data_IF_413521875009
#
_entry.id   IF_413521875009
#
_cell.length_a   1.000
_cell.length_b   1.000
_cell.length_c   1.000
_cell.angle_alpha   90.00
_cell.angle_beta   90.00
_cell.angle_gamma   90.00
#
_symmetry.space_group_name_H-M   'P 1'
#
loop_
_entity.id
_entity.type
_entity.pdbx_description
1 polymer ?
#
# COMPACT_ATOMS: atom_id res chain seq x y z
N UNK A 1 -13.02 21.50 -3.85
CA UNK A 1 -13.01 21.37 -2.26
C UNK A 1 -14.68 20.94 -2.16
N UNK A 2 -14.80 19.50 -1.66
CA UNK A 2 -15.71 18.83 -1.76
C UNK A 2 -16.06 18.99 0.11
N UNK A 3 -17.57 18.63 0.06
CA UNK A 3 -18.38 18.78 1.47
C UNK A 3 -18.42 17.21 1.86
N UNK A 4 -17.87 16.42 3.02
CA UNK A 4 -18.03 15.41 2.86
C UNK A 4 -19.58 15.05 3.35
N UNK A 5 -20.23 16.06 4.44
CA UNK A 5 -21.12 15.92 4.96
C UNK A 5 -22.14 17.14 4.38
N UNK A 6 -22.29 18.06 3.06
CA UNK A 6 -23.12 18.92 2.88
C UNK A 6 -24.59 18.88 3.09
N UNK A 7 -25.03 17.54 3.65
CA UNK A 7 -26.24 18.34 4.48
C UNK A 7 -26.76 18.74 5.65
N UNK A 8 -25.45 18.75 6.43
CA UNK A 8 -25.08 19.85 7.94
C UNK A 8 -25.47 21.81 7.39
N UNK A 9 -25.01 21.72 5.50
CA UNK A 9 -25.20 23.24 5.16
C UNK A 9 -27.26 22.99 4.60
N UNK A 10 -27.43 22.23 4.35
CA UNK A 10 -28.75 22.28 3.74
C UNK A 10 -29.96 22.41 4.81
N UNK A 11 -29.91 21.68 5.86
CA UNK A 11 -30.48 21.68 7.29
C UNK A 11 -30.58 22.82 8.23
N UNK A 12 -28.33 22.87 8.22
CA UNK A 12 -28.17 24.09 9.10
C UNK A 12 -28.66 25.27 8.89
N UNK A 13 -28.76 25.79 7.72
CA UNK A 13 -29.12 27.29 6.86
C UNK A 13 -30.21 27.36 7.21
N UNK A 14 -31.15 26.90 6.58
CA UNK A 14 -32.54 26.86 7.31
C UNK A 14 -33.15 26.72 8.44
N UNK A 15 -32.31 25.85 9.45
CA UNK A 15 -32.96 26.37 10.69
C UNK A 15 -32.05 27.39 11.83
N UNK A 16 -30.80 28.14 11.29
CA UNK A 16 -30.44 28.98 12.14
C UNK A 16 -31.91 30.13 11.39
N UNK A 17 -31.81 30.51 10.38
CA UNK A 17 -33.13 31.27 9.79
C UNK A 17 -34.22 31.26 9.93
N UNK A 18 -34.50 30.22 10.70
CA UNK A 18 -35.86 30.12 11.60
C UNK A 18 -35.74 30.63 13.05
N UNK A 19 -34.63 30.00 13.57
CA UNK A 19 -34.63 30.67 14.65
C UNK A 19 -34.05 31.68 15.05
N UNK A 20 -33.64 32.54 13.97
CA UNK A 20 -33.80 34.28 14.07
C UNK A 20 -35.11 34.73 14.10
N UNK A 21 -36.15 33.89 13.03
CA UNK A 21 -37.55 35.06 12.92
C UNK A 21 -38.42 34.41 14.15
N UNK A 22 -38.27 32.89 14.83
CA UNK A 22 -38.30 33.21 16.56
C UNK A 22 -38.37 34.17 17.42
N UNK A 23 -36.79 34.50 17.49
CA UNK A 23 -35.79 35.18 18.17
C UNK A 23 -36.54 36.67 18.29
N UNK A 24 -37.07 37.32 17.23
CA UNK A 24 -37.84 38.62 16.90
C UNK A 24 -38.72 39.00 17.15
N UNK A 25 -39.86 38.28 17.95
CA UNK A 25 -40.79 38.54 18.71
C UNK A 25 -40.86 38.41 20.35
N UNK A 26 -39.66 38.59 21.17
CA UNK A 26 -39.74 38.82 22.47
C UNK A 26 -39.48 40.37 21.89
N UNK A 27 -40.27 41.45 22.30
CA UNK A 27 -40.40 42.66 23.03
C UNK A 27 -39.63 42.83 24.68
N UNK A 28 -38.24 43.10 24.56
CA UNK A 28 -37.73 42.99 25.92
C UNK A 28 -38.37 44.48 26.22
N UNK A 29 -39.18 44.04 27.53
CA UNK A 29 -39.15 44.93 28.64
C UNK A 29 -38.65 45.31 29.48
N UNK A 30 -38.20 46.71 29.33
CA UNK A 30 -36.81 46.78 30.19
C UNK A 30 -37.08 46.93 31.82
N UNK A 31 -36.01 46.17 32.23
CA UNK A 31 -35.94 45.46 33.83
C UNK A 31 -35.90 46.27 34.70
N UNK A 32 -34.56 47.40 34.55
CA UNK A 32 -33.86 48.27 34.90
C UNK A 32 -33.66 49.66 34.08
N UNK A 33 -34.64 50.18 34.29
CA UNK A 33 -34.48 51.58 33.71
C UNK A 33 -35.41 52.89 34.36
N UNK A 34 -34.97 54.11 34.65
CA UNK A 34 -35.66 54.59 35.28
C UNK A 34 -36.62 55.46 34.34
N UNK A 35 -38.00 55.16 33.96
CA UNK A 35 -38.79 55.95 33.76
C UNK A 35 -38.81 57.41 33.59
N UNK A 36 -38.33 57.93 31.96
CA UNK A 36 -38.31 59.60 32.56
C UNK A 36 -39.28 60.11 31.04
N UNK A 37 -39.88 60.90 31.34
CA UNK A 37 -40.92 61.36 30.79
C UNK A 37 -40.30 63.15 30.08
N UNK A 38 -40.56 63.05 28.51
CA UNK A 38 -40.69 63.79 27.96
C UNK A 38 -39.40 64.46 27.26
N UNK A 39 -38.39 62.61 26.51
CA UNK A 39 -37.31 62.61 26.16
C UNK A 39 -37.38 63.09 24.44
N UNK A 40 -38.59 63.81 23.91
CA UNK A 40 -38.14 64.62 22.48
C UNK A 40 -37.40 65.19 22.27
N UNK A 41 -37.31 66.70 23.42
CA UNK A 41 -35.91 67.26 23.07
C UNK A 41 -34.50 66.98 23.15
N UNK A 42 -34.38 65.70 23.45
CA UNK A 42 -32.80 64.81 24.10
C UNK A 42 -32.63 64.23 22.50
N UNK A 43 -33.81 63.60 22.09
CA UNK A 43 -33.84 62.79 20.70
C UNK A 43 -33.25 63.62 19.33
N UNK A 44 -33.79 64.94 19.89
CA UNK A 44 -33.44 66.21 18.86
C UNK A 44 -32.22 66.97 18.57
N UNK A 45 -31.04 66.29 19.55
CA UNK A 45 -29.79 67.19 19.40
C UNK A 45 -28.96 66.14 19.21
N UNK A 46 -27.78 67.19 18.41
CA UNK A 46 -26.82 65.80 17.52
C UNK A 46 -26.06 64.83 18.58
N UNK A 47 -25.55 65.20 19.71
CA UNK A 47 -24.94 64.41 20.41
C UNK A 47 -25.64 63.15 20.73
N UNK A 48 -27.11 62.76 20.82
CA UNK A 48 -27.68 61.90 20.81
C UNK A 48 -28.39 60.45 19.59
N UNK A 49 -28.29 61.72 18.59
CA UNK A 49 -28.01 61.54 17.26
C UNK A 49 -26.64 61.04 16.76
N UNK A 50 -25.78 61.11 17.00
CA UNK A 50 -24.19 60.80 17.06
C UNK A 50 -24.19 59.09 17.47
N UNK A 51 -24.45 59.48 19.04
CA UNK A 51 -24.30 58.53 20.22
C UNK A 51 -25.33 57.05 19.46
N UNK A 52 -26.49 57.47 19.14
CA UNK A 52 -27.39 56.07 18.46
C UNK A 52 -26.66 55.71 17.42
N UNK A 53 -26.53 56.55 16.12
CA UNK A 53 -25.76 55.84 15.05
C UNK A 53 -24.58 55.40 15.47
N UNK A 54 -23.55 55.25 16.54
CA UNK A 54 -22.69 54.59 16.77
C UNK A 54 -22.76 53.10 17.40
N UNK A 55 -24.43 53.60 18.34
CA UNK A 55 -25.35 52.08 18.81
C UNK A 55 -25.59 51.18 17.90
N UNK A 56 -26.28 51.61 16.97
CA UNK A 56 -26.68 51.35 15.62
C UNK A 56 -25.79 50.41 14.63
N UNK A 57 -24.58 51.42 14.90
CA UNK A 57 -23.43 50.33 13.99
C UNK A 57 -22.86 49.18 14.54
N UNK A 58 -22.48 49.50 16.14
CA UNK A 58 -22.23 48.67 16.79
C UNK A 58 -22.70 47.23 16.65
N UNK A 59 -24.03 47.60 17.06
CA UNK A 59 -24.85 46.44 17.11
C UNK A 59 -25.24 45.92 16.35
N UNK A 60 -25.25 46.91 14.99
CA UNK A 60 -25.17 45.28 13.10
C UNK A 60 -24.11 44.85 13.09
N UNK A 61 -22.86 45.66 13.47
CA UNK A 61 -21.85 45.22 13.17
C UNK A 61 -21.84 43.32 13.92
N UNK A 62 -22.21 43.36 15.03
CA UNK A 62 -22.30 42.51 16.31
C UNK A 62 -22.84 41.08 15.94
N UNK A 63 -24.14 41.87 15.43
CA UNK A 63 -25.27 40.80 14.87
C UNK A 63 -24.49 39.99 13.39
N UNK A 64 -23.95 41.20 12.68
CA UNK A 64 -23.53 40.21 11.84
C UNK A 64 -22.30 39.47 11.86
N UNK A 65 -21.44 39.87 12.61
CA UNK A 65 -20.66 39.05 12.95
C UNK A 65 -20.86 37.70 13.35
N UNK A 66 -22.01 37.52 14.74
CA UNK A 66 -22.75 36.34 14.78
C UNK A 66 -23.18 35.52 13.95
N UNK A 67 -23.67 35.99 12.96
CA UNK A 67 -24.35 35.22 11.76
C UNK A 67 -22.98 34.34 11.09
N UNK A 68 -22.35 35.53 10.68
CA UNK A 68 -20.94 35.20 10.54
C UNK A 68 -20.15 33.46 10.73
N UNK A 69 -20.40 33.72 12.28
CA UNK A 69 -19.26 32.95 12.69
C UNK A 69 -20.42 31.46 13.35
N UNK A 70 -22.28 31.66 13.25
CA UNK A 70 -22.87 30.33 12.87
C UNK A 70 -22.63 29.96 11.40
N UNK A 71 -22.21 30.75 10.63
CA UNK A 71 -22.25 30.19 9.30
C UNK A 71 -20.97 29.62 8.88
N UNK A 72 -19.72 30.16 9.44
CA UNK A 72 -18.69 29.45 9.55
C UNK A 72 -18.32 28.20 10.17
N UNK A 73 -19.45 28.02 11.69
CA UNK A 73 -19.80 27.01 12.18
C UNK A 73 -20.01 25.72 11.52
N UNK A 74 -21.11 26.27 10.76
CA UNK A 74 -22.08 24.94 9.99
C UNK A 74 -21.16 24.68 8.70
N UNK A 75 -19.94 25.16 8.16
CA UNK A 75 -19.32 25.35 7.64
C UNK A 75 -18.67 23.98 7.35
N UNK A 76 -17.75 23.94 9.42
CA UNK A 76 -16.81 23.46 9.47
C UNK A 76 -17.59 21.81 9.85
N UNK A 77 -18.89 21.90 10.06
CA UNK A 77 -19.52 20.75 10.30
C UNK A 77 -19.78 19.94 9.26
N UNK A 78 -19.89 20.52 7.40
CA UNK A 78 -19.63 20.06 6.38
C UNK A 78 -18.88 19.46 6.30
N UNK A 79 -17.98 19.47 7.00
CA UNK A 79 -16.56 18.91 6.69
C UNK A 79 -15.64 19.22 5.39
N UNK A 80 -15.45 20.44 5.08
CA UNK A 80 -14.60 20.85 4.14
C UNK A 80 -13.66 19.56 3.79
N UNK A 81 -13.35 18.91 2.51
CA UNK A 81 -12.17 18.21 2.45
C UNK A 81 -11.57 18.07 0.59
N UNK A 82 -10.82 17.73 0.69
CA UNK A 82 -10.12 17.44 -0.99
C UNK A 82 -10.25 15.83 -0.79
N UNK A 83 -10.99 15.31 -1.82
CA UNK A 83 -10.65 13.78 -2.33
C UNK A 83 -9.89 13.97 -2.92
N UNK A 84 -8.73 12.95 -2.66
CA UNK A 84 -7.51 12.84 -3.75
C UNK A 84 -8.05 11.51 -4.14
N UNK A 85 -8.15 11.59 -5.35
CA UNK A 85 -7.86 9.72 -5.68
C UNK A 85 -6.62 9.30 -6.16
N UNK A 86 -5.93 8.65 -5.17
CA UNK A 86 -4.41 7.75 -5.30
C UNK A 86 -4.76 6.47 -6.44
N UNK A 87 -4.43 6.38 -7.67
CA UNK A 87 -4.83 5.23 -8.22
C UNK A 87 -2.89 4.87 -7.93
N UNK A 88 -2.84 3.88 -6.87
CA UNK A 88 -1.40 3.26 -7.02
C UNK A 88 -1.41 2.40 -8.28
N UNK A 89 -0.86 2.83 -9.55
CA UNK A 89 -0.08 1.91 -10.43
C UNK A 89 0.21 0.91 -9.59
N UNK A 90 -0.41 0.15 -8.90
CA UNK A 90 0.21 -0.82 -8.19
C UNK A 90 0.51 -2.41 -9.27
N UNK A 91 2.31 -2.34 -9.80
CA UNK A 91 1.86 -2.99 -10.78
C UNK A 91 1.99 -4.60 -9.82
N UNK A 92 0.61 -4.97 -9.35
CA UNK A 92 0.77 -6.17 -8.87
C UNK A 92 0.88 -7.50 -8.96
N UNK A 93 2.35 -8.16 -9.05
CA UNK A 93 2.28 -9.27 -9.34
C UNK A 93 2.85 -9.80 -8.20
N UNK A 94 2.51 -11.45 -8.00
CA UNK A 94 3.00 -12.08 -6.60
C UNK A 94 4.15 -12.81 -7.87
N UNK A 95 5.85 -12.71 -7.33
CA UNK A 95 6.54 -13.88 -7.83
C UNK A 95 7.49 -14.19 -6.71
N UNK A 96 7.28 -15.82 -6.70
CA UNK A 96 7.59 -17.12 -5.92
C UNK A 96 9.18 -17.20 -6.85
N UNK A 97 10.26 -17.00 -6.29
CA UNK A 97 11.61 -17.65 -6.92
C UNK A 97 11.98 -19.06 -5.88
N UNK A 98 11.49 -20.07 -7.16
CA UNK A 98 11.41 -21.42 -6.18
C UNK A 98 12.64 -21.98 -7.50
N UNK A 99 13.73 -22.38 -5.38
CA UNK A 99 15.13 -22.10 -6.20
C UNK A 99 15.71 -23.85 -5.81
N UNK A 100 16.05 -24.91 -6.62
CA UNK A 100 16.29 -26.34 -6.36
C UNK A 100 18.25 -25.56 -5.24
N UNK A 101 17.77 -26.62 -4.17
CA UNK A 101 19.55 -26.37 -3.21
C UNK A 101 20.01 -28.13 -3.20
N UNK A 102 19.79 -28.75 -4.10
CA UNK A 102 20.72 -30.27 -4.46
C UNK A 102 21.88 -29.60 -4.46
N UNK A 103 22.94 -30.47 -4.19
CA UNK A 103 24.64 -29.79 -4.30
C UNK A 103 24.62 -30.57 -5.80
N UNK A 104 24.41 -30.51 -6.56
CA UNK A 104 24.59 -30.73 -7.95
C UNK A 104 24.11 -29.23 -8.85
N UNK A 105 23.77 -28.17 -8.34
CA UNK A 105 23.24 -27.12 -8.81
C UNK A 105 23.97 -25.94 -8.19
N UNK A 106 25.20 -25.99 -7.38
CA UNK A 106 26.01 -24.89 -6.35
C UNK A 106 26.32 -23.94 -7.31
N UNK A 107 27.14 -24.61 -7.92
CA UNK A 107 27.79 -23.42 -8.78
C UNK A 107 27.35 -22.46 -9.63
N UNK A 108 25.74 -23.03 -9.89
CA UNK A 108 24.78 -22.59 -11.00
C UNK A 108 23.51 -21.00 -9.91
N UNK A 109 23.65 -22.06 -8.93
CA UNK A 109 22.93 -21.33 -7.78
C UNK A 109 23.32 -20.05 -7.31
N UNK A 110 24.43 -20.27 -7.50
CA UNK A 110 25.48 -19.01 -7.00
C UNK A 110 25.47 -17.62 -8.01
N UNK A 111 25.47 -17.78 -9.21
CA UNK A 111 25.19 -16.99 -10.28
C UNK A 111 23.86 -16.45 -10.68
N UNK A 112 22.97 -18.13 -10.04
CA UNK A 112 21.26 -17.39 -10.17
C UNK A 112 21.07 -16.56 -9.28
N UNK A 113 21.26 -16.75 -7.66
CA UNK A 113 20.89 -15.48 -6.92
C UNK A 113 21.62 -14.53 -6.85
N UNK A 114 22.73 -14.11 -7.50
CA UNK A 114 22.79 -13.05 -7.95
C UNK A 114 22.34 -12.21 -8.71
N UNK A 115 21.70 -12.91 -9.92
CA UNK A 115 20.75 -12.26 -11.01
C UNK A 115 19.91 -12.01 -10.79
N UNK A 116 18.94 -13.06 -9.38
CA UNK A 116 17.58 -12.72 -8.65
C UNK A 116 17.86 -11.46 -8.27
N UNK A 117 18.69 -11.21 -7.21
CA UNK A 117 18.59 -10.16 -6.65
C UNK A 117 18.86 -8.70 -7.45
N UNK A 118 19.20 -8.79 -8.59
CA UNK A 118 19.04 -7.59 -9.68
C UNK A 118 17.52 -7.68 -10.35
N UNK A 119 16.88 -9.01 -10.25
CA UNK A 119 15.65 -8.85 -10.56
C UNK A 119 14.48 -8.48 -9.63
N UNK A 120 14.86 -8.66 -8.74
CA UNK A 120 14.12 -8.28 -7.44
C UNK A 120 14.29 -6.76 -7.06
N UNK A 121 15.38 -5.82 -7.34
CA UNK A 121 15.66 -4.69 -7.31
C UNK A 121 15.01 -4.00 -8.45
N UNK A 122 14.90 -4.75 -9.94
CA UNK A 122 14.30 -3.80 -11.14
C UNK A 122 12.83 -3.92 -11.15
N UNK A 123 12.54 -4.65 -10.49
CA UNK A 123 10.91 -4.67 -10.34
C UNK A 123 10.25 -4.29 -9.27
N UNK A 124 9.70 -3.36 -9.14
CA UNK A 124 9.07 -2.06 -8.43
C UNK A 124 7.94 -2.28 -8.54
N UNK A 125 7.06 -2.63 -7.01
CA UNK A 125 5.65 -2.94 -6.96
C UNK A 125 5.21 -4.14 -6.93
N UNK A 126 6.07 -5.27 -6.92
CA UNK A 126 5.85 -6.52 -7.17
C UNK A 126 5.96 -7.17 -5.63
N UNK A 127 5.36 -8.44 -5.35
CA UNK A 127 6.05 -9.18 -4.12
C UNK A 127 6.49 -10.03 -4.35
N UNK A 128 7.31 -10.46 -3.82
CA UNK A 128 8.21 -11.78 -3.60
C UNK A 128 8.32 -12.67 -2.62
N UNK A 129 8.10 -13.62 -2.87
CA UNK A 129 8.60 -14.82 -2.32
C UNK A 129 10.02 -15.93 -2.17
N UNK A 130 10.05 -16.60 -1.47
CA UNK A 130 11.50 -17.65 -1.92
C UNK A 130 10.69 -18.82 -1.39
N UNK A 131 10.28 -20.01 -1.99
CA UNK A 131 10.83 -21.02 -1.52
C UNK A 131 11.76 -21.93 -2.33
N UNK A 132 12.36 -22.86 -1.42
CA UNK A 132 13.44 -23.62 -1.20
C UNK A 132 13.28 -25.30 -1.69
N UNK A 133 14.16 -25.65 -2.28
CA UNK A 133 13.44 -27.49 -2.67
C UNK A 133 14.58 -28.51 -2.92
N UNK A 134 14.58 -28.95 -2.37
CA UNK A 134 15.70 -30.42 -2.93
C UNK A 134 14.48 -31.87 -2.75
N UNK A 135 15.02 -32.41 -1.62
CA UNK A 135 14.16 -33.91 -1.37
C UNK A 135 12.42 -33.74 -0.60
N UNK A 136 12.61 -32.59 -0.15
CA UNK A 136 11.59 -31.61 0.61
C UNK A 136 11.43 -30.38 0.35
N UNK A 137 10.18 -29.58 -0.05
CA UNK A 137 9.72 -27.75 -0.46
C UNK A 137 9.84 -27.02 1.09
N UNK A 138 10.82 -26.24 1.59
CA UNK A 138 10.36 -25.29 2.52
C UNK A 138 10.01 -23.88 2.17
N UNK A 139 9.01 -23.38 2.76
CA UNK A 139 8.79 -21.78 2.57
C UNK A 139 9.85 -21.08 3.20
N UNK A 140 10.52 -20.37 2.67
CA UNK A 140 11.93 -19.64 3.10
C UNK A 140 11.38 -18.00 3.55
N UNK A 141 10.98 -17.10 2.03
CA UNK A 141 10.27 -16.29 2.97
C UNK A 141 8.90 -16.30 2.08
N UNK A 142 7.95 -15.89 2.91
CA UNK A 142 6.65 -15.60 2.70
C UNK A 142 6.32 -14.23 1.49
N UNK A 143 5.45 -14.19 0.60
CA UNK A 143 5.54 -13.52 -0.04
C UNK A 143 4.82 -11.82 0.54
N UNK A 144 5.65 -10.83 0.24
CA UNK A 144 6.14 -9.58 0.88
C UNK A 144 7.15 -8.68 0.07
N UNK A 145 6.46 -7.19 0.13
CA UNK A 145 6.99 -6.46 -0.58
C UNK A 145 7.95 -5.49 0.18
N UNK A 146 9.02 -6.04 1.07
CA UNK A 146 9.89 -5.80 1.79
C UNK A 146 11.31 -6.46 0.92
N UNK A 147 11.83 -5.79 0.13
CA UNK A 147 12.47 -5.78 -0.48
C UNK A 147 13.64 -6.27 -0.11
N UNK A 148 14.39 -5.23 1.10
CA UNK A 148 15.51 -5.27 1.91
C UNK A 148 15.22 -6.36 2.32
N UNK A 149 14.27 -7.00 2.93
CA UNK A 149 14.22 -8.51 3.33
C UNK A 149 14.46 -9.69 2.99
N UNK A 150 13.99 -9.35 1.61
CA UNK A 150 13.98 -10.26 0.46
C UNK A 150 15.52 -10.73 -0.46
N UNK A 151 15.69 -9.23 -0.34
CA UNK A 151 17.25 -9.44 -0.72
C UNK A 151 18.42 -9.64 0.29
N UNK A 152 18.07 -9.54 1.66
CA UNK A 152 18.80 -10.07 2.40
C UNK A 152 18.92 -11.64 2.81
N UNK A 153 17.93 -12.25 2.43
CA UNK A 153 17.49 -13.83 2.26
C UNK A 153 18.58 -14.32 1.44
N UNK A 154 18.19 -13.78 0.19
CA UNK A 154 18.98 -14.44 -0.85
C UNK A 154 20.36 -14.01 -0.84
N UNK A 155 21.04 -12.93 -0.28
CA UNK A 155 22.40 -12.88 0.52
C UNK A 155 23.04 -14.06 1.39
N UNK A 156 21.70 -14.62 2.22
CA UNK A 156 22.36 -15.76 2.89
C UNK A 156 22.37 -17.22 2.39
N UNK A 157 21.58 -16.99 1.29
CA UNK A 157 21.11 -17.97 0.30
C UNK A 157 22.62 -18.08 -0.68
N UNK A 158 23.11 -16.70 -1.29
CA UNK A 158 24.74 -16.73 -1.96
C UNK A 158 25.87 -17.14 -0.77
N UNK A 159 25.85 -16.81 0.32
CA UNK A 159 26.65 -17.26 1.38
C UNK A 159 26.47 -18.63 1.66
N UNK A 160 25.60 -19.26 1.60
CA UNK A 160 25.63 -20.56 1.99
C UNK A 160 26.14 -21.55 0.59
N UNK A 161 25.53 -20.95 -0.37
CA UNK A 161 26.41 -21.53 -1.60
C UNK A 161 27.79 -21.39 -1.68
N UNK A 162 28.69 -20.63 -1.76
CA UNK A 162 29.92 -20.31 -1.42
C UNK A 162 31.02 -20.93 -0.27
N UNK A 163 30.03 -21.17 0.46
CA UNK A 163 30.53 -22.09 1.51
C UNK A 163 30.68 -23.76 1.63
N UNK A 164 29.46 -23.89 0.98
CA UNK A 164 29.21 -24.92 0.26
C UNK A 164 30.04 -25.58 -0.73
N UNK A 165 30.60 -24.63 -1.63
CA UNK A 165 31.47 -24.84 -2.67
C UNK A 165 32.98 -24.51 -2.24
N UNK A 166 33.31 -24.24 -0.82
CA UNK A 166 34.52 -23.84 -0.36
C UNK A 166 35.17 -22.36 -0.63
N UNK A 167 34.72 -21.69 -1.42
CA UNK A 167 34.56 -20.44 -1.69
C UNK A 167 35.14 -19.40 -0.80
N UNK A 168 34.62 -20.31 0.69
CA UNK A 168 34.31 -19.11 1.48
C UNK A 168 34.43 -19.97 3.10
N UNK A 169 35.83 -19.63 3.98
CA UNK A 169 36.29 -20.18 5.25
C UNK A 169 34.97 -19.92 6.18
N UNK A 170 34.87 -20.79 7.03
CA UNK A 170 33.34 -20.39 8.49
C UNK A 170 33.60 -19.51 8.74
N UNK A 171 34.87 -19.12 9.03
CA UNK A 171 35.06 -17.54 10.01
C UNK A 171 34.78 -16.46 9.33
N UNK A 172 34.44 -16.56 7.86
CA UNK A 172 34.38 -15.26 7.59
C UNK A 172 32.71 -15.73 6.67
N UNK A 173 32.24 -16.50 6.66
CA UNK A 173 31.09 -17.20 6.40
C UNK A 173 29.60 -16.18 6.99
N UNK A 174 29.37 -14.90 6.95
CA UNK A 174 28.73 -14.23 7.82
C UNK A 174 28.00 -12.86 6.96
N UNK A 175 26.37 -12.91 7.29
CA UNK A 175 25.95 -11.82 6.83
C UNK A 175 24.83 -11.30 7.92
N UNK A 176 25.26 -9.83 8.12
CA UNK A 176 24.56 -8.97 8.67
C UNK A 176 25.36 -9.57 10.66
N UNK A 177 26.47 -9.86 10.65
CA UNK A 177 26.77 -10.63 11.78
C UNK A 177 26.23 -12.12 12.42
N UNK A 178 25.82 -12.73 11.35
CA UNK A 178 24.92 -13.94 11.71
C UNK A 178 25.83 -15.17 10.43
N UNK A 179 26.22 -16.24 11.18
CA UNK A 179 27.02 -17.30 10.79
C UNK A 179 26.07 -17.75 10.24
N UNK A 180 26.31 -18.07 8.43
CA UNK A 180 25.82 -18.70 7.67
C UNK A 180 26.89 -19.84 6.90
N UNK A 181 26.26 -21.10 7.36
CA UNK A 181 26.92 -22.29 6.70
C UNK A 181 26.35 -22.50 5.37
N UNK A 182 27.06 -23.88 5.24
CA UNK A 182 26.31 -24.57 3.84
C UNK A 182 24.59 -25.46 4.22
N UNK A 183 24.69 -25.47 5.76
CA UNK A 183 23.42 -25.98 5.72
C UNK A 183 22.20 -25.08 5.51
N UNK A 184 22.46 -23.85 5.61
CA UNK A 184 21.93 -22.52 5.53
C UNK A 184 20.32 -22.92 4.16
N UNK A 185 21.07 -23.14 3.34
CA UNK A 185 20.20 -23.40 1.92
C UNK A 185 19.40 -24.50 2.16
N UNK A 186 19.76 -25.59 3.15
CA UNK A 186 19.01 -26.82 3.12
C UNK A 186 17.81 -26.58 4.22
N UNK A 187 17.62 -25.36 4.86
CA UNK A 187 17.01 -25.19 6.02
C UNK A 187 15.72 -25.73 5.84
N UNK A 188 14.81 -26.39 6.40
CA UNK A 188 13.58 -27.20 6.38
C UNK A 188 13.71 -28.58 4.76
N UNK A 189 14.63 -28.67 4.41
CA UNK A 189 14.16 -29.66 3.12
C UNK A 189 14.99 -30.73 3.63
N UNK A 190 14.89 -31.55 3.08
CA UNK A 190 15.27 -33.42 3.39
C UNK A 190 16.79 -33.51 2.31
N UNK A 191 18.09 -32.48 2.54
CA UNK A 191 19.56 -32.75 2.67
C UNK A 191 20.15 -34.58 2.16
N UNK A 192 19.79 -34.81 3.70
CA UNK A 192 20.44 -35.95 3.96
C UNK A 192 20.51 -37.37 3.04
N UNK A 193 19.46 -37.75 2.02
CA UNK A 193 19.07 -38.39 1.64
C UNK A 193 19.34 -38.54 0.11
N UNK A 194 19.78 -37.61 -0.44
CA UNK A 194 20.51 -37.68 -2.16
C UNK A 194 19.20 -37.66 -2.94
N UNK A 195 18.07 -37.09 -2.43
CA UNK A 195 16.92 -36.79 -3.45
C UNK A 195 16.12 -35.39 -3.31
N UNK A 196 16.66 -35.24 -5.21
CA UNK A 196 15.77 -33.82 -5.91
C UNK A 196 14.36 -34.08 -6.65
N UNK A 197 13.19 -33.76 -5.39
CA UNK A 197 12.10 -33.76 -6.16
C UNK A 197 11.84 -32.45 -7.20
N UNK A 198 11.56 -32.92 -7.73
CA UNK A 198 11.49 -31.47 -8.97
C UNK A 198 9.98 -31.28 -9.40
N UNK A 199 9.15 -31.51 -9.38
CA UNK A 199 7.66 -31.40 -9.62
C UNK A 199 7.06 -31.49 -8.15
N UNK A 200 7.35 -32.43 -7.33
CA UNK A 200 7.15 -31.97 -5.96
C UNK A 200 7.66 -30.41 -5.16
N UNK A 201 9.00 -29.92 -5.51
CA UNK A 201 8.78 -28.17 -5.57
C UNK A 201 8.16 -27.17 -6.03
N UNK A 202 8.20 -27.41 -7.28
CA UNK A 202 7.36 -26.68 -7.73
C UNK A 202 5.87 -26.53 -7.83
N UNK A 203 4.85 -27.63 -7.05
CA UNK A 203 3.89 -28.23 -6.94
C UNK A 203 4.01 -27.67 -4.91
N UNK A 204 4.64 -27.56 -4.37
CA UNK A 204 4.87 -26.54 -2.96
C UNK A 204 4.68 -25.85 -3.62
N UNK A 205 5.31 -25.13 -4.20
CA UNK A 205 5.71 -23.49 -4.19
C UNK A 205 4.34 -22.79 -4.89
N UNK A 206 3.58 -23.47 -5.76
CA UNK A 206 2.48 -23.22 -6.42
C UNK A 206 1.50 -22.62 -5.30
N UNK A 207 1.41 -23.96 -3.76
CA UNK A 207 0.61 -23.88 -2.70
C UNK A 207 0.61 -22.73 -2.00
N UNK A 208 2.25 -22.41 -1.93
CA UNK A 208 2.57 -21.32 -1.04
C UNK A 208 1.81 -20.05 -1.49
N UNK A 209 1.22 -19.93 -2.60
CA UNK A 209 0.59 -18.23 -2.61
C UNK A 209 -0.94 -18.37 -1.95
N UNK A 210 -1.13 -17.43 -1.08
CA UNK A 210 -1.67 -17.46 -0.38
C UNK A 210 -3.50 -17.56 -0.81
N UNK A 211 -3.62 -17.11 -1.69
CA UNK A 211 -5.03 -16.60 -2.34
C UNK A 211 -5.21 -17.38 -3.58
N UNK A 212 -4.45 -18.44 -3.36
CA UNK A 212 -4.81 -19.09 -5.10
C UNK A 212 -6.33 -18.94 -5.30
N UNK A 213 -6.97 -19.33 -4.22
CA UNK A 213 -8.80 -19.99 -4.93
C UNK A 213 -9.32 -18.71 -4.68
N UNK A 214 -8.95 -17.70 -4.03
CA UNK A 214 -10.16 -16.46 -3.90
C UNK A 214 -9.44 -15.41 -4.80
N UNK A 215 -8.58 -15.06 -5.36
CA UNK A 215 -8.47 -14.43 -5.92
C UNK A 215 -7.80 -14.44 -7.41
N UNK A 216 -8.61 -14.49 -8.89
CA UNK A 216 -8.17 -14.89 -10.01
C UNK A 216 -7.82 -13.73 -10.71
N UNK A 217 -8.21 -12.69 -10.49
CA UNK A 217 -7.27 -11.26 -11.19
C UNK A 217 -6.00 -10.96 -10.83
N UNK A 218 -5.55 -11.82 -9.68
CA UNK A 218 -3.73 -11.39 -9.50
C UNK A 218 -3.18 -12.27 -10.31
N UNK A 219 -2.23 -12.00 -11.47
CA UNK A 219 -1.02 -12.49 -11.53
C UNK A 219 0.03 -12.79 -10.96
N UNK A 220 0.49 -14.34 -10.86
CA UNK A 220 1.22 -14.96 -10.86
C UNK A 220 2.18 -15.89 -11.13
N UNK A 221 3.47 -15.58 -11.13
CA UNK A 221 4.83 -15.99 -11.54
C UNK A 221 5.31 -16.69 -10.61
N UNK A 222 6.29 -17.75 -10.99
CA UNK A 222 7.21 -18.72 -10.34
C UNK A 222 7.92 -18.55 -11.48
N UNK A 223 9.24 -18.25 -10.57
CA UNK A 223 10.66 -18.10 -11.15
C UNK A 223 11.11 -19.28 -10.87
N UNK A 224 11.42 -20.69 -11.48
CA UNK A 224 11.48 -22.01 -11.33
C UNK A 224 12.71 -21.99 -11.79
N UNK A 225 13.98 -22.68 -10.77
CA UNK A 225 15.63 -22.90 -10.84
C UNK A 225 16.14 -24.40 -10.67
N UNK A 226 16.57 -24.92 -11.46
CA UNK A 226 16.64 -26.48 -11.49
C UNK A 226 17.63 -26.79 -12.60
N UNK A 227 18.67 -28.19 -12.42
CA UNK A 227 19.17 -28.61 -13.50
C UNK A 227 18.38 -29.96 -14.08
N UNK A 228 17.18 -29.64 -13.56
CA UNK A 228 16.23 -31.08 -13.63
C UNK A 228 16.87 -32.23 -13.68
N UNK A 229 17.33 -32.64 -12.68
CA UNK A 229 18.05 -34.06 -12.12
C UNK A 229 17.05 -34.29 -11.25
N UNK A 230 16.17 -35.48 -11.52
CA UNK A 230 15.59 -36.30 -10.81
C UNK A 230 16.50 -37.46 -9.93
N UNK A 231 16.18 -36.85 -8.83
CA UNK A 231 16.77 -38.15 -7.83
C UNK A 231 15.28 -39.03 -6.82
N UNK A 232 15.27 -40.19 -7.03
CA UNK A 232 14.30 -40.67 -6.17
C UNK A 232 13.03 -40.59 -6.56
N UNK A 233 11.83 -40.93 -5.99
CA UNK A 233 10.65 -41.45 -6.70
C UNK A 233 10.06 -40.07 -6.17
N UNK A 234 9.57 -39.02 -6.66
CA UNK A 234 8.45 -37.85 -6.36
C UNK A 234 6.92 -38.28 -6.26
N UNK A 235 6.20 -37.53 -5.60
CA UNK A 235 5.01 -37.98 -5.49
C UNK A 235 4.29 -37.25 -6.23
N UNK A 236 4.73 -36.15 -7.29
CA UNK A 236 3.69 -35.01 -8.41
C UNK A 236 5.13 -34.93 -9.50
N UNK A 237 5.02 -35.71 -10.45
CA UNK A 237 5.49 -35.11 -11.62
C UNK A 237 5.48 -33.73 -11.85
N UNK A 238 7.15 -33.93 -12.83
CA UNK A 238 7.62 -31.78 -13.55
C UNK A 238 5.75 -31.73 -13.86
N UNK A 239 5.29 -32.22 -14.99
CA UNK A 239 4.29 -32.85 -16.14
C UNK A 239 3.31 -31.91 -15.27
N UNK A 240 2.99 -33.21 -14.11
CA UNK A 240 1.57 -33.11 -13.42
C UNK A 240 1.62 -31.19 -12.50
N UNK A 241 2.72 -31.47 -11.92
CA UNK A 241 3.07 -29.79 -11.14
C UNK A 241 2.97 -28.61 -12.40
N UNK A 242 3.70 -28.60 -13.80
CA UNK A 242 3.32 -27.55 -14.65
C UNK A 242 1.66 -27.51 -14.81
N UNK A 243 1.49 -28.86 -14.87
CA UNK A 243 -0.23 -28.52 -15.61
C UNK A 243 -1.53 -28.16 -14.39
N UNK A 244 -0.87 -27.81 -13.28
CA UNK A 244 -1.08 -27.50 -11.87
C UNK A 244 -1.33 -25.94 -11.67
N UNK A 245 0.48 -25.67 -12.51
CA UNK A 245 0.19 -24.10 -12.19
C UNK A 245 -0.61 -23.45 -13.51
N UNK A 246 -0.84 -24.53 -14.67
CA UNK A 246 -1.80 -23.74 -15.66
C UNK A 246 -2.66 -24.00 -15.72
N UNK A 247 -3.30 -24.89 -14.72
CA UNK A 247 -4.97 -24.93 -13.39
C UNK A 247 -5.19 -23.69 -12.97
N UNK A 248 -4.61 -23.18 -12.34
CA UNK A 248 -4.78 -22.16 -11.19
C UNK A 248 -3.79 -20.71 -12.02
N UNK A 249 -3.76 -20.49 -13.29
CA UNK A 249 -3.12 -19.16 -13.50
C UNK A 249 -1.73 -18.64 -13.25
N UNK A 250 -1.03 -19.47 -13.18
CA UNK A 250 0.12 -19.30 -12.94
C UNK A 250 1.17 -19.53 -13.95
N UNK A 251 2.42 -18.42 -14.30
CA UNK A 251 3.36 -18.94 -14.91
C UNK A 251 4.40 -19.44 -14.50
N UNK A 252 5.15 -20.21 -15.08
CA UNK A 252 6.38 -20.58 -14.77
C UNK A 252 7.53 -20.36 -15.64
N UNK A 253 8.42 -19.30 -15.29
CA UNK A 253 9.69 -19.12 -16.09
C UNK A 253 11.00 -20.02 -15.90
N UNK A 254 11.30 -21.09 -16.10
CA UNK A 254 12.19 -21.98 -15.79
C UNK A 254 13.86 -21.48 -16.09
N UNK A 255 14.74 -21.49 -15.43
CA UNK A 255 16.12 -21.07 -15.43
C UNK A 255 16.76 -22.31 -15.45
N UNK A 256 17.51 -22.57 -16.17
CA UNK A 256 18.44 -23.78 -15.99
C UNK A 256 19.59 -23.21 -16.12
N UNK A 257 20.64 -24.44 -16.23
CA UNK A 257 22.23 -24.49 -16.62
C UNK A 257 22.04 -24.86 -17.75
N UNK A 258 23.52 -25.03 -18.69
CA UNK A 258 23.21 -25.23 -20.26
C UNK A 258 23.97 -27.19 -19.71
N UNK A 259 24.02 -28.05 -18.97
CA UNK A 259 24.04 -28.90 -18.58
C UNK A 259 22.55 -29.82 -18.32
N UNK A 260 21.46 -28.89 -18.44
CA UNK A 260 20.12 -29.26 -17.87
C UNK A 260 19.93 -31.19 -18.36
N UNK A 261 19.31 -31.59 -17.67
CA UNK A 261 18.90 -32.97 -17.66
C UNK A 261 17.50 -32.97 -18.40
N UNK A 262 17.40 -33.72 -19.66
CA UNK A 262 16.43 -34.08 -20.11
C UNK A 262 15.35 -32.12 -20.32
N UNK A 263 16.25 -31.46 -21.36
CA UNK A 263 16.44 -30.20 -21.77
C UNK A 263 14.60 -30.25 -22.45
N UNK A 264 14.41 -30.96 -23.32
CA UNK A 264 12.99 -31.08 -23.66
C UNK A 264 11.67 -31.00 -23.28
N UNK A 265 11.91 -32.06 -21.64
CA UNK A 265 10.58 -32.48 -20.77
C UNK A 265 10.47 -30.89 -19.88
N UNK A 266 11.92 -30.43 -19.82
CA UNK A 266 11.62 -29.41 -18.56
C UNK A 266 10.89 -28.04 -19.51
N UNK A 267 11.70 -27.52 -20.56
CA UNK A 267 11.23 -26.93 -21.70
C UNK A 267 9.98 -26.93 -21.99
N UNK A 268 9.23 -27.87 -22.46
CA UNK A 268 8.28 -28.00 -22.62
C UNK A 268 7.07 -28.34 -21.75
N UNK A 269 7.11 -28.92 -20.35
CA UNK A 269 6.51 -28.46 -19.36
C UNK A 269 6.30 -26.91 -18.49
N UNK A 270 7.05 -26.22 -18.48
CA UNK A 270 7.38 -24.58 -18.04
C UNK A 270 6.62 -23.56 -19.08
N UNK A 271 6.81 -24.14 -20.72
CA UNK A 271 6.08 -23.04 -21.37
C UNK A 271 4.81 -23.65 -21.89
N UNK A 272 4.22 -25.13 -21.34
CA UNK A 272 3.09 -25.52 -20.85
C UNK A 272 1.75 -24.46 -20.07
N UNK A 273 2.58 -23.62 -19.37
CA UNK A 273 2.64 -22.76 -18.00
C UNK A 273 2.02 -21.07 -18.83
N UNK A 274 2.23 -20.67 -20.08
CA UNK A 274 2.67 -20.16 -20.47
C UNK A 274 3.77 -18.73 -20.13
N UNK A 275 4.64 -19.42 -19.13
CA UNK A 275 5.57 -18.38 -19.30
C UNK A 275 6.77 -18.96 -19.97
N UNK A 276 7.89 -19.00 -19.79
CA UNK A 276 9.44 -18.97 -20.95
C UNK A 276 10.06 -19.94 -20.06
N UNK A 277 11.49 -20.06 -20.96
CA UNK A 277 12.43 -21.35 -20.68
C UNK A 277 13.77 -20.51 -21.10
N UNK A 278 14.43 -20.03 -19.61
CA UNK A 278 16.10 -19.75 -20.17
C UNK A 278 16.70 -20.46 -20.11
N UNK A 279 17.91 -20.87 -20.97
CA UNK A 279 18.93 -21.56 -20.23
C UNK A 279 20.27 -20.62 -19.84
N UNK A 280 21.00 -20.68 -18.98
CA UNK A 280 22.34 -19.75 -18.69
C UNK A 280 23.23 -19.82 -19.09
N UNK A 281 23.16 -19.12 -20.45
CA UNK A 281 24.60 -19.00 -20.95
C UNK A 281 25.52 -17.81 -20.81
N UNK A 282 24.95 -16.55 -20.43
CA UNK A 282 25.39 -15.65 -20.13
C UNK A 282 24.77 -14.69 -19.33
N UNK A 283 24.90 -14.20 -18.61
CA UNK A 283 23.98 -12.64 -17.95
C UNK A 283 22.98 -12.18 -18.60
N UNK A 284 23.32 -11.89 -19.84
CA UNK A 284 22.02 -11.31 -20.51
C UNK A 284 20.99 -12.11 -20.23
N UNK A 285 20.91 -13.43 -20.22
CA UNK A 285 19.55 -14.48 -20.04
C UNK A 285 18.93 -13.67 -19.12
N UNK A 286 18.98 -12.91 -18.01
CA UNK A 286 17.93 -12.65 -17.07
C UNK A 286 17.77 -11.34 -17.77
N UNK A 287 18.30 -10.05 -18.41
CA UNK A 287 17.56 -9.43 -18.90
C UNK A 287 16.39 -9.67 -19.84
N UNK A 288 16.54 -10.71 -20.65
CA UNK A 288 15.23 -11.38 -21.26
C UNK A 288 14.54 -12.11 -20.37
N UNK A 289 14.15 -12.42 -19.35
CA UNK A 289 13.79 -12.70 -18.57
C UNK A 289 12.70 -11.93 -17.82
N UNK A 290 13.67 -10.32 -17.41
CA UNK A 290 13.03 -9.53 -16.78
C UNK A 290 12.00 -8.52 -18.25
N UNK A 291 12.54 -8.88 -18.73
CA UNK A 291 12.06 -8.25 -20.55
C UNK A 291 10.36 -9.09 -20.64
N UNK A 292 10.54 -10.60 -20.24
CA UNK A 292 9.13 -11.06 -20.45
C UNK A 292 8.35 -10.70 -19.25
N UNK A 293 8.90 -10.38 -18.20
CA UNK A 293 7.86 -10.58 -17.25
C UNK A 293 7.22 -9.68 -16.89
N UNK A 294 8.12 -8.61 -17.52
CA UNK A 294 7.75 -7.14 -17.76
C UNK A 294 6.35 -7.00 -18.58
N UNK A 295 6.68 -7.46 -19.93
CA UNK A 295 5.96 -7.74 -20.74
C UNK A 295 4.03 -8.49 -20.31
N UNK A 296 4.23 -9.04 -19.62
CA UNK A 296 3.57 -10.03 -19.04
C UNK A 296 2.35 -9.02 -18.23
N UNK A 297 0.70 -9.38 -18.49
CA UNK A 297 -0.05 -8.47 -17.86
C UNK A 297 -0.10 -8.40 -16.35
N UNK A 298 -0.38 -6.89 -16.56
CA UNK A 298 -0.14 -6.68 -14.54
C UNK A 298 -1.74 -6.76 -14.17
N UNK A 299 -2.08 -7.26 -13.18
CA UNK A 299 -3.45 -7.86 -12.40
C UNK A 299 -3.83 -5.99 -12.29
N UNK A 300 -4.92 -5.49 -13.01
CA UNK A 300 -5.30 -3.79 -12.80
C UNK A 300 -6.20 -4.13 -10.87
N UNK A 301 -5.71 -4.06 -10.22
CA UNK A 301 -6.91 -3.49 -8.83
C UNK A 301 -6.93 -2.49 -8.64
N UNK A 302 -7.43 -2.00 -9.54
CA UNK A 302 -8.19 -0.74 -9.03
C UNK A 302 -8.53 -0.94 -7.60
N UNK A 303 -7.68 -0.71 -6.67
CA UNK A 303 -7.74 -0.22 -5.14
C UNK A 303 -7.67 1.79 -5.56
N UNK A 304 -9.11 1.77 -5.91
CA UNK A 304 -9.26 3.29 -5.49
C UNK A 304 -9.13 3.92 -4.06
N UNK A 305 -8.10 4.12 -3.42
CA UNK A 305 -8.07 4.71 -2.39
C UNK A 305 -8.16 6.15 -2.62
N UNK A 306 -9.42 6.78 -2.07
CA UNK A 306 -9.75 7.82 -1.64
C UNK A 306 -9.13 8.58 -0.69
N UNK A 307 -8.50 8.91 -0.30
CA UNK A 307 -7.70 9.84 0.63
C UNK A 307 -8.25 11.33 0.86
N UNK A 308 -9.40 11.21 2.00
CA UNK A 308 -10.15 12.44 2.79
C UNK A 308 -9.24 13.09 2.93
N UNK A 309 -8.36 14.47 2.39
CA UNK A 309 -7.69 15.37 3.15
C UNK A 309 -8.84 16.67 3.72
N UNK A 310 -8.82 17.00 4.83
CA UNK A 310 -9.68 17.46 5.60
C UNK A 310 -9.11 18.94 5.72
N UNK A 311 -9.87 19.99 5.11
CA UNK A 311 -8.94 21.52 4.82
C UNK A 311 -10.08 22.19 6.54
N UNK A 312 -9.72 22.19 7.85
CA UNK A 312 -10.96 22.93 8.69
C UNK A 312 -10.14 24.14 8.80
N UNK A 313 -8.65 24.70 8.63
CA UNK A 313 -7.98 25.28 8.92
C UNK A 313 -8.73 27.33 8.48
N UNK A 314 -9.42 27.00 7.27
CA UNK A 314 -9.65 28.69 6.73
C UNK A 314 -11.17 28.75 7.47
N UNK A 315 -12.28 27.97 7.26
CA UNK A 315 -13.30 28.03 8.23
C UNK A 315 -12.87 28.34 9.64
N UNK A 316 -12.17 27.60 10.41
CA UNK A 316 -11.80 27.90 11.89
C UNK A 316 -11.08 29.05 12.08
N UNK A 317 -10.57 29.57 11.40
CA UNK A 317 -9.65 31.07 11.49
C UNK A 317 -10.69 31.55 11.20
N UNK A 318 -11.97 31.65 10.42
CA UNK A 318 -12.94 32.98 9.99
C UNK A 318 -13.82 32.66 11.17
N UNK A 319 -13.83 31.42 11.76
CA UNK A 319 -14.82 31.60 12.73
C UNK A 319 -14.56 32.19 14.51
N UNK A 320 -12.91 32.03 14.54
CA UNK A 320 -12.27 33.01 15.50
C UNK A 320 -12.51 34.56 15.07
N UNK A 321 -12.14 34.88 14.02
CA UNK A 321 -12.37 36.34 13.54
C UNK A 321 -13.97 36.75 13.83
N UNK A 322 -14.72 36.23 13.74
CA UNK A 322 -15.98 37.20 13.49
C UNK A 322 -16.31 36.77 14.95
N UNK A 323 -16.04 35.57 15.55
CA UNK A 323 -16.58 35.61 17.10
C UNK A 323 -15.79 37.20 18.17
N UNK A 324 -14.36 37.09 17.40
CA UNK A 324 -13.76 38.24 17.85
C UNK A 324 -14.57 39.34 17.56
N UNK A 325 -15.24 40.10 16.14
CA UNK A 325 -15.79 40.83 16.13
C UNK A 325 -17.10 40.75 16.67
N UNK A 326 -17.99 40.12 17.35
CA UNK A 326 -18.58 39.98 17.93
C UNK A 326 -18.48 40.72 19.52
N UNK A 327 -17.29 39.84 19.83
CA UNK A 327 -17.25 40.48 21.52
C UNK A 327 -16.71 41.40 21.56
N UNK A 328 -15.85 42.05 20.79
CA UNK A 328 -15.82 43.35 20.68
C UNK A 328 -16.71 44.52 20.46
N UNK A 329 -17.40 43.99 19.37
CA UNK A 329 -18.69 45.22 19.50
C UNK A 329 -19.88 45.21 20.58
N UNK A 330 -20.05 43.94 21.18
CA UNK A 330 -21.06 43.77 22.31
C UNK A 330 -20.71 44.36 23.23
N UNK A 331 -19.05 44.67 23.79
CA UNK A 331 -18.68 45.00 24.57
C UNK A 331 -18.86 46.84 24.37
N UNK A 332 -18.29 47.18 23.24
CA UNK A 332 -18.86 48.73 23.01
C UNK A 332 -20.34 48.80 23.14
N UNK A 333 -20.97 48.20 23.34
CA UNK A 333 -22.29 48.51 22.57
C UNK A 333 -23.13 47.60 24.56
N UNK A 334 -22.74 47.02 24.92
CA UNK A 334 -22.94 46.50 26.40
C UNK A 334 -24.12 45.79 26.44
N UNK A 335 -24.09 45.82 25.30
CA UNK A 335 -25.15 44.25 25.18
C UNK A 335 -24.89 42.60 25.65
#
# INVERSE_FOLDING_TARGET
MDLVFPAALYLGIPLALLLLFLGRKKKTKYKDGIKVANTGFVEETEYYKKLLGKYKFFRGLALAGLWLAMIACLFLLARPARMQTIHPQLHNRDIFLCIDVSNSVDELNLDIVRQLKNVVEELDGERFGITIFNGQAALLVPLTNDYTYVLKELDKLEMSFRHSLGKVPDSLAKVDGQEITYYYKHMGTLSDYGSSFIGDGLASCLYNFPDLKENDERVRLIIFTTDNELNGTPFVTLEEAAALCKKNNVRVYGVAPENIVDETAFKTAVESTGGGYYKVTSPKVFDELLEDIRLTETSTMEDVKTLILDYPQIPFILLLIFIGIYFVCSRKVKL
#
